data_IF_928706582189
#
_entry.id   IF_928706582189
#
_cell.length_a   1.000
_cell.length_b   1.000
_cell.length_c   1.000
_cell.angle_alpha   90.00
_cell.angle_beta   90.00
_cell.angle_gamma   90.00
#
_symmetry.space_group_name_H-M   'P 1'
#
loop_
_entity.id
_entity.type
_entity.pdbx_description
1 polymer ?
#
# COMPACT_ATOMS: atom_id res chain seq x y z
N UNK A 1 8.15 -1.98 2.39
CA UNK A 1 7.18 -1.58 1.22
C UNK A 1 7.35 0.04 1.04
N UNK A 2 8.12 0.83 0.25
CA UNK A 2 7.62 2.09 0.05
C UNK A 2 6.47 2.43 0.06
N UNK A 3 5.76 3.57 0.71
CA UNK A 3 4.75 4.17 0.29
C UNK A 3 4.80 5.56 -0.49
N UNK A 4 4.42 5.85 -1.49
CA UNK A 4 4.22 6.89 -2.65
C UNK A 4 3.27 7.80 -2.44
N UNK A 5 3.44 9.04 -2.41
CA UNK A 5 2.04 10.06 -1.82
C UNK A 5 1.82 10.17 -3.59
N UNK A 6 0.54 9.89 -3.83
CA UNK A 6 -0.66 10.10 -5.09
C UNK A 6 -1.67 11.05 -4.29
N UNK A 7 -2.07 11.94 -5.69
CA UNK A 7 -3.20 12.33 -5.88
C UNK A 7 -4.37 11.82 -6.61
N UNK A 8 -5.85 12.15 -6.46
CA UNK A 8 -6.75 11.76 -7.45
C UNK A 8 -6.45 11.58 -8.45
N UNK A 9 -5.94 12.03 -9.30
CA UNK A 9 -5.30 12.05 -11.09
C UNK A 9 -4.96 11.55 -11.05
N UNK A 10 -3.66 10.80 -9.82
CA UNK A 10 -3.00 9.33 -10.61
C UNK A 10 -3.94 8.21 -10.31
N UNK A 11 -5.01 7.98 -9.72
CA UNK A 11 -5.61 6.79 -9.43
C UNK A 11 -6.30 6.66 -11.04
N UNK A 12 -6.46 7.24 -11.97
CA UNK A 12 -6.98 7.26 -12.94
C UNK A 12 -5.66 6.16 -13.72
N UNK A 13 -4.53 6.17 -13.67
CA UNK A 13 -3.29 6.07 -14.62
C UNK A 13 -2.97 4.77 -14.14
N UNK A 14 -3.33 4.68 -12.59
CA UNK A 14 -2.98 3.35 -12.06
C UNK A 14 -4.00 2.13 -12.13
N UNK A 15 -4.89 2.38 -12.88
CA UNK A 15 -5.98 1.43 -13.69
C UNK A 15 -5.25 -0.02 -13.84
N UNK A 16 -5.83 -1.03 -13.74
CA UNK A 16 -4.83 -2.43 -13.71
C UNK A 16 -3.34 -2.49 -13.23
N UNK A 17 -2.76 -1.75 -12.37
CA UNK A 17 -1.75 -2.03 -11.56
C UNK A 17 -2.44 -3.23 -10.25
N UNK A 18 -1.41 -3.71 -9.88
CA UNK A 18 -1.78 -4.24 -8.73
C UNK A 18 -0.71 -3.77 -7.35
N UNK A 19 -1.87 -3.12 -6.77
CA UNK A 19 -0.98 -1.93 -5.84
C UNK A 19 -2.49 -1.88 -4.70
N UNK A 20 -2.19 -1.17 -3.43
CA UNK A 20 -3.21 -1.35 -2.07
C UNK A 20 -2.72 0.29 -2.39
N UNK A 21 -3.82 1.18 -2.07
CA UNK A 21 -4.19 2.71 -2.02
C UNK A 21 -4.66 2.51 -0.29
N UNK A 22 -3.85 3.74 0.54
CA UNK A 22 -3.96 3.90 1.63
C UNK A 22 -4.52 5.32 1.71
N UNK A 23 -5.54 5.42 2.33
CA UNK A 23 -5.89 7.00 2.73
C UNK A 23 -6.41 6.91 4.32
N UNK A 24 -4.80 8.17 4.89
CA UNK A 24 -5.08 8.34 6.09
C UNK A 24 -4.57 9.85 6.66
N UNK A 25 -5.56 10.42 7.48
CA UNK A 25 -5.25 11.95 7.53
C UNK A 25 -4.84 12.80 6.63
N UNK A 26 -6.24 12.57 5.50
CA UNK A 26 -6.41 12.96 4.34
C UNK A 26 -5.27 13.46 3.21
N UNK A 27 -4.39 12.56 3.50
CA UNK A 27 -3.57 11.63 2.17
C UNK A 27 -3.69 11.12 1.58
N UNK A 28 -3.56 10.58 0.58
CA UNK A 28 -3.38 9.32 -0.22
C UNK A 28 -2.07 8.91 -0.50
N UNK A 29 -1.71 7.38 -0.76
CA UNK A 29 -0.40 6.81 -0.62
C UNK A 29 -0.94 5.72 -1.36
N UNK A 30 0.44 5.26 -2.17
CA UNK A 30 0.25 3.70 -2.65
C UNK A 30 1.60 3.32 -2.47
N UNK A 31 1.09 2.03 -2.77
CA UNK A 31 2.16 1.19 -2.89
C UNK A 31 1.77 -0.05 -3.29
N UNK A 32 3.11 -0.34 -4.15
CA UNK A 32 2.95 -2.05 -5.54
C UNK A 32 2.47 -2.91 -4.19
N UNK A 33 1.84 -3.86 -4.95
CA UNK A 33 1.31 -5.06 -4.37
C UNK A 33 2.21 -6.21 -4.02
N UNK A 34 2.82 -7.08 -3.80
CA UNK A 34 4.25 -8.12 -4.38
C UNK A 34 2.85 -9.36 -5.30
N UNK A 35 3.53 -9.99 -5.66
CA UNK A 35 3.30 -11.03 -6.94
C UNK A 35 2.41 -12.10 -6.00
N UNK A 36 2.71 -11.99 -4.79
CA UNK A 36 2.17 -13.38 -4.02
C UNK A 36 2.90 -13.12 -2.46
N UNK A 37 2.50 -13.83 -1.43
CA UNK A 37 2.53 -13.25 -0.02
C UNK A 37 1.56 -12.87 0.94
N UNK A 38 1.82 -11.91 1.72
CA UNK A 38 1.12 -11.28 2.88
C UNK A 38 1.67 -9.98 2.81
N UNK A 39 0.80 -8.84 2.66
CA UNK A 39 1.01 -8.00 3.41
C UNK A 39 0.60 -7.34 4.54
N UNK A 40 1.44 -6.52 5.24
CA UNK A 40 0.94 -6.51 6.92
C UNK A 40 0.92 -5.37 6.60
N UNK A 41 -0.43 -4.27 7.12
CA UNK A 41 -0.29 -2.87 7.16
C UNK A 41 -0.35 -2.68 8.89
N UNK A 42 0.40 -2.03 9.36
CA UNK A 42 0.31 -1.74 10.82
C UNK A 42 0.02 0.41 10.86
N UNK A 43 -0.95 0.70 11.67
CA UNK A 43 -1.53 1.76 12.32
C UNK A 43 -1.53 1.84 13.55
N UNK A 44 -1.34 3.14 13.91
CA UNK A 44 -1.12 3.90 15.19
C UNK A 44 -2.02 4.85 14.88
N UNK A 45 -2.76 5.14 16.04
CA UNK A 45 -3.52 6.47 16.43
C UNK A 45 -3.92 6.71 15.02
N UNK A 46 -5.03 6.29 14.61
CA UNK A 46 -5.35 5.96 13.00
C UNK A 46 -4.76 6.70 11.81
N UNK A 47 -3.00 6.60 11.92
CA UNK A 47 -2.14 6.69 11.08
C UNK A 47 -1.72 5.61 10.65
N UNK A 48 -1.74 5.29 9.39
CA UNK A 48 -0.81 4.48 8.85
C UNK A 48 0.67 4.86 9.30
N UNK A 49 1.57 3.75 10.04
CA UNK A 49 2.96 3.65 10.44
C UNK A 49 4.04 2.96 9.23
N UNK A 50 3.80 1.77 9.00
CA UNK A 50 4.34 1.06 8.28
C UNK A 50 3.64 0.09 7.57
N UNK A 51 4.05 -0.31 6.13
CA UNK A 51 3.74 -1.11 5.77
C UNK A 51 4.80 -2.83 5.51
N UNK A 52 4.87 -3.80 5.46
CA UNK A 52 5.46 -5.14 5.26
C UNK A 52 5.13 -5.52 4.56
N UNK A 53 6.05 -6.42 3.88
CA UNK A 53 5.56 -7.64 3.06
C UNK A 53 6.17 -8.85 3.88
N UNK A 54 5.42 -9.84 3.88
CA UNK A 54 5.48 -11.05 4.97
C UNK A 54 5.42 -11.91 3.63
N UNK A 55 6.95 -12.44 2.85
CA UNK A 55 6.60 -13.44 2.35
C UNK A 55 6.69 -14.75 3.24
N UNK A 56 5.98 -15.57 3.10
CA UNK A 56 5.93 -17.05 4.20
C UNK A 56 6.23 -17.53 2.38
N UNK A 57 7.60 -18.09 2.08
CA UNK A 57 7.89 -19.31 1.39
C UNK A 57 6.99 -20.48 2.00
N UNK A 58 6.26 -20.92 1.36
CA UNK A 58 5.93 -22.28 1.66
C UNK A 58 6.63 -23.28 0.52
N UNK A 59 7.90 -23.14 0.61
CA UNK A 59 8.65 -24.78 -0.04
C UNK A 59 9.12 -23.68 -1.39
#
# INVERSE_FOLDING_TARGET
MELKVIGLSDIEKMQGEHCLIIISNGQMKSVELPSFGTTVIESHCNKVKQVKEEVKQLF
#
